data_IF_325220819838
#
_entry.id   IF_325220819838
#
_cell.length_a   1.000
_cell.length_b   1.000
_cell.length_c   1.000
_cell.angle_alpha   90.00
_cell.angle_beta   90.00
_cell.angle_gamma   90.00
#
_symmetry.space_group_name_H-M   'P 1'
#
loop_
_entity.id
_entity.type
_entity.pdbx_description
1 polymer ?
#
# COMPACT_ATOMS: atom_id res chain seq x y z
N UNK A 1 9.29 15.64 -14.87
CA UNK A 1 9.83 13.84 -14.64
C UNK A 1 8.16 13.37 -15.47
N UNK A 2 8.06 12.38 -16.32
CA UNK A 2 6.92 11.90 -16.98
C UNK A 2 6.19 11.52 -16.07
N UNK A 3 4.76 11.01 -15.34
CA UNK A 3 4.22 10.35 -14.82
C UNK A 3 4.63 9.21 -14.77
N UNK A 4 4.93 8.76 -13.65
CA UNK A 4 5.03 7.24 -13.05
C UNK A 4 4.38 6.29 -13.52
N UNK A 5 3.92 5.51 -14.58
CA UNK A 5 2.67 4.87 -14.01
C UNK A 5 2.70 3.51 -13.38
N UNK A 6 3.16 3.79 -12.12
CA UNK A 6 2.92 2.82 -11.11
C UNK A 6 3.08 3.96 -9.38
N UNK A 7 2.70 3.55 -8.59
CA UNK A 7 2.88 4.55 -7.29
C UNK A 7 4.61 3.90 -6.72
N UNK A 8 4.78 4.96 -5.84
CA UNK A 8 6.19 4.76 -5.36
C UNK A 8 5.98 5.69 -3.72
N UNK A 9 7.01 5.81 -3.13
CA UNK A 9 6.96 6.35 -1.82
C UNK A 9 7.32 7.59 -2.27
N UNK A 10 7.43 8.49 -3.30
CA UNK A 10 7.98 9.41 -3.57
C UNK A 10 6.44 10.10 -4.70
N UNK A 11 5.22 9.47 -5.14
CA UNK A 11 4.76 10.29 -5.90
C UNK A 11 3.27 9.52 -5.03
N UNK A 12 3.07 8.40 -4.55
CA UNK A 12 1.79 7.77 -4.29
C UNK A 12 1.06 8.57 -3.67
N UNK A 13 1.14 8.80 -2.60
CA UNK A 13 0.60 9.87 -1.09
C UNK A 13 0.19 11.37 -1.76
N UNK A 14 1.50 11.49 -2.28
CA UNK A 14 1.06 13.12 -2.20
C UNK A 14 0.18 13.37 -3.62
N UNK A 15 0.22 12.65 -4.37
CA UNK A 15 -0.81 12.30 -5.37
C UNK A 15 -2.23 12.28 -5.17
N UNK A 16 -1.98 10.95 -4.50
CA UNK A 16 -3.82 11.01 -3.77
C UNK A 16 -4.40 12.10 -3.13
N UNK A 17 -3.25 12.07 -2.21
CA UNK A 17 -3.95 13.55 -1.24
C UNK A 17 -4.24 14.42 -1.90
N UNK A 18 -3.63 14.89 -3.31
CA UNK A 18 -3.94 16.36 -4.06
C UNK A 18 -5.07 15.84 -4.64
N UNK A 19 -5.42 14.96 -5.07
CA UNK A 19 -6.81 14.62 -5.71
C UNK A 19 -7.89 14.54 -4.58
N UNK A 20 -7.91 14.06 -3.49
CA UNK A 20 -8.75 14.17 -2.37
C UNK A 20 -8.72 15.16 -1.58
N UNK A 21 -7.86 16.19 -1.83
CA UNK A 21 -8.13 17.77 -1.51
C UNK A 21 -8.92 18.47 -2.70
N UNK A 22 -8.57 18.61 -3.54
CA UNK A 22 -9.19 18.84 -4.81
C UNK A 22 -10.82 18.41 -4.99
N UNK A 23 -11.45 17.67 -4.07
CA UNK A 23 -12.57 17.29 -4.24
C UNK A 23 -13.55 17.98 -2.99
N UNK A 24 -12.52 18.50 -2.10
CA UNK A 24 -12.75 19.07 -0.78
C UNK A 24 -13.27 20.33 -1.51
N UNK A 25 -12.44 21.21 -1.83
CA UNK A 25 -12.84 22.91 -2.71
C UNK A 25 -13.99 23.44 -2.99
N UNK A 26 -15.34 22.75 -2.60
CA UNK A 26 -16.17 22.80 -2.78
C UNK A 26 -17.49 23.39 -1.46
N UNK A 27 -16.51 23.26 -0.67
CA UNK A 27 -17.45 22.73 0.62
C UNK A 27 -17.16 23.59 1.80
N UNK A 28 -17.45 24.91 1.85
CA UNK A 28 -17.02 25.90 3.12
C UNK A 28 -16.25 25.65 4.37
N UNK A 29 -15.57 25.25 4.75
CA UNK A 29 -15.05 24.86 6.01
C UNK A 29 -15.90 25.50 7.35
N UNK A 30 -16.81 24.53 7.96
CA UNK A 30 -17.32 24.44 9.06
C UNK A 30 -16.57 23.57 9.89
N UNK A 31 -15.83 24.30 11.00
CA UNK A 31 -14.60 24.05 11.81
C UNK A 31 -15.11 22.36 12.42
N UNK A 32 -13.99 22.04 12.17
CA UNK A 32 -14.01 19.87 13.09
C UNK A 32 -14.89 19.73 13.82
N UNK A 33 -15.65 19.66 13.04
CA UNK A 33 -17.03 18.27 13.34
C UNK A 33 -16.91 17.10 13.08
N UNK A 34 -17.03 16.56 14.37
CA UNK A 34 -17.50 14.59 14.58
C UNK A 34 -17.72 14.34 13.50
N UNK A 35 -18.38 14.71 12.12
CA UNK A 35 -18.86 14.19 11.07
C UNK A 35 -18.28 13.76 10.06
N UNK A 36 -17.85 12.82 9.59
CA UNK A 36 -17.44 12.08 8.49
C UNK A 36 -17.59 12.86 7.44
N UNK A 37 -16.07 13.29 6.65
CA UNK A 37 -16.56 13.65 5.52
C UNK A 37 -16.13 12.30 3.71
N UNK A 38 -17.07 12.24 3.39
CA UNK A 38 -16.52 11.64 2.58
C UNK A 38 -15.83 12.18 1.17
N UNK A 39 -15.03 11.69 0.71
CA UNK A 39 -13.90 12.31 -0.45
C UNK A 39 -13.97 11.24 -1.73
N UNK A 40 -13.86 12.42 -2.67
CA UNK A 40 -13.64 11.49 -3.83
C UNK A 40 -15.22 11.08 -4.44
N UNK A 41 -15.25 9.57 -4.90
CA UNK A 41 -16.42 9.08 -5.26
C UNK A 41 -17.11 7.78 -4.26
N UNK A 42 -16.34 8.49 -3.06
CA UNK A 42 -17.51 8.07 -1.97
C UNK A 42 -18.24 8.83 -1.55
N UNK A 43 -18.92 9.46 -2.24
CA UNK A 43 -19.85 11.11 -2.42
C UNK A 43 -20.92 10.17 -2.98
N UNK A 44 -20.77 9.30 -4.20
CA UNK A 44 -21.36 8.94 -4.78
C UNK A 44 -22.62 7.64 -4.54
N UNK A 45 -21.89 6.99 -3.61
CA UNK A 45 -22.30 5.70 -2.76
C UNK A 45 -23.61 5.79 -2.19
N UNK A 46 -24.33 7.35 -1.94
CA UNK A 46 -25.53 7.53 -1.12
C UNK A 46 -26.34 7.81 -2.80
N UNK A 47 -26.44 7.88 -3.91
CA UNK A 47 -27.07 8.20 -5.19
C UNK A 47 -26.67 7.38 -6.19
N UNK A 48 -27.47 6.59 -6.57
CA UNK A 48 -27.41 5.69 -7.42
C UNK A 48 -27.48 6.06 -8.77
N UNK A 49 -26.53 6.28 -9.59
CA UNK A 49 -26.66 6.39 -10.68
C UNK A 49 -25.52 5.71 -11.75
N UNK A 50 -24.89 4.62 -11.63
CA UNK A 50 -23.67 3.70 -12.20
C UNK A 50 -23.78 4.29 -13.69
N UNK A 51 -22.85 5.17 -13.47
CA UNK A 51 -21.74 5.82 -14.64
C UNK A 51 -20.64 4.97 -14.60
N UNK A 52 -20.24 4.56 -15.59
CA UNK A 52 -19.04 4.16 -16.30
C UNK A 52 -18.08 4.76 -16.22
N UNK A 53 -17.92 5.63 -15.27
CA UNK A 53 -15.95 6.67 -14.85
C UNK A 53 -15.71 5.83 -14.26
N UNK A 54 -14.29 5.50 -14.28
CA UNK A 54 -13.33 4.77 -13.46
C UNK A 54 -13.54 5.92 -12.08
N UNK A 55 -13.81 5.24 -10.98
CA UNK A 55 -13.76 5.38 -9.91
C UNK A 55 -12.13 5.84 -9.80
N UNK A 56 -11.86 7.20 -9.83
CA UNK A 56 -9.96 7.23 -9.36
C UNK A 56 -9.79 7.31 -8.49
N UNK A 57 -10.63 7.53 -7.06
CA UNK A 57 -10.18 7.89 -5.90
C UNK A 57 -11.46 7.99 -5.35
N UNK A 58 -11.46 7.04 -3.67
CA UNK A 58 -12.05 7.09 -2.63
C UNK A 58 -11.80 7.10 -1.54
N UNK A 59 -12.47 8.38 -0.74
CA UNK A 59 -11.86 8.34 0.42
C UNK A 59 -12.97 9.03 1.79
N UNK A 60 -12.58 8.82 3.18
CA UNK A 60 -13.39 9.73 4.33
C UNK A 60 -12.45 10.53 4.90
N UNK A 61 -13.11 11.58 5.31
CA UNK A 61 -11.95 12.79 6.84
C UNK A 61 -12.70 12.23 7.75
N UNK A 62 -12.58 11.81 9.13
CA UNK A 62 -12.78 11.34 10.33
C UNK A 62 -11.93 11.97 11.35
N UNK A 63 -11.81 12.68 12.40
CA UNK A 63 -11.50 13.00 13.41
C UNK A 63 -9.38 13.84 13.09
N UNK A 64 -9.62 14.17 11.62
CA UNK A 64 -7.87 14.81 11.20
C UNK A 64 -7.19 13.75 10.99
N UNK A 65 -7.82 12.31 10.40
CA UNK A 65 -7.49 11.38 9.52
C UNK A 65 -8.07 12.02 7.93
N UNK A 66 -7.39 11.52 7.31
CA UNK A 66 -7.80 11.08 5.83
C UNK A 66 -7.07 9.72 5.27
N UNK A 67 -8.15 9.00 5.38
CA UNK A 67 -8.19 7.67 4.85
C UNK A 67 -8.74 7.49 3.13
N UNK A 68 -7.87 7.39 2.35
CA UNK A 68 -7.67 7.20 1.12
C UNK A 68 -7.55 5.84 0.35
N UNK A 69 -8.24 5.66 -1.27
CA UNK A 69 -7.70 4.62 -1.57
C UNK A 69 -8.18 5.06 -3.10
N UNK A 70 -6.64 4.29 -4.17
CA UNK A 70 -7.09 4.08 -5.36
C UNK A 70 -6.89 2.35 -5.38
N UNK A 71 -7.76 2.76 -7.04
CA UNK A 71 -8.60 1.10 -7.42
C UNK A 71 -8.14 1.20 -9.05
N UNK A 72 -7.98 0.26 -9.81
CA UNK A 72 -7.33 0.47 -10.79
C UNK A 72 -7.00 -0.87 -11.41
N UNK A 73 -6.89 -0.83 -12.75
CA UNK A 73 -6.57 -2.05 -13.79
C UNK A 73 -5.24 -2.82 -13.35
N UNK A 74 -5.05 -3.59 -13.87
CA UNK A 74 -3.41 -4.20 -13.74
C UNK A 74 -2.55 -3.75 -14.94
N UNK A 75 -1.61 -3.40 -14.65
CA UNK A 75 -0.66 -2.56 -14.39
C UNK A 75 -0.12 -3.36 -16.31
N UNK A 76 -0.21 -2.56 -17.42
CA UNK A 76 0.20 -2.89 -18.48
C UNK A 76 1.77 -3.47 -18.37
N UNK A 77 1.92 -4.51 -19.40
CA UNK A 77 3.03 -5.16 -19.01
C UNK A 77 4.10 -4.31 -19.65
N UNK A 78 4.47 -3.14 -20.60
CA UNK A 78 5.55 -2.29 -20.14
C UNK A 78 5.98 -1.61 -19.04
N UNK A 79 4.96 -1.30 -18.22
CA UNK A 79 5.02 -0.66 -17.02
C UNK A 79 5.46 -1.58 -15.77
N UNK A 80 5.09 -2.84 -16.20
CA UNK A 80 5.41 -4.77 -14.86
C UNK A 80 6.45 -4.32 -15.51
N UNK A 81 6.86 -4.02 -16.50
CA UNK A 81 9.06 -4.41 -16.05
C UNK A 81 9.59 -3.41 -15.78
N UNK A 82 8.91 -2.35 -16.02
CA UNK A 82 9.63 -1.01 -14.80
C UNK A 82 9.69 -1.59 -13.37
N UNK A 83 8.31 -2.03 -13.13
CA UNK A 83 8.05 -2.23 -11.68
C UNK A 83 9.13 -3.51 -11.13
N UNK A 84 9.39 -4.42 -12.51
CA UNK A 84 10.67 -5.26 -11.88
C UNK A 84 11.32 -4.93 -11.51
N UNK A 85 12.35 -4.29 -12.63
CA UNK A 85 13.77 -3.26 -12.61
C UNK A 85 13.48 -2.68 -11.23
N UNK A 86 12.88 -2.14 -10.64
CA UNK A 86 12.69 -1.37 -8.98
C UNK A 86 12.58 -2.06 -8.29
N UNK A 87 12.27 -3.14 -8.39
CA UNK A 87 12.11 -4.37 -7.16
C UNK A 87 12.92 -5.04 -7.10
N UNK A 88 13.63 -5.34 -8.29
CA UNK A 88 15.09 -6.05 -8.43
C UNK A 88 14.76 -7.93 -8.38
N UNK A 89 13.11 -7.95 -9.18
CA UNK A 89 12.42 -9.54 -9.46
C UNK A 89 11.77 -9.51 -10.74
N UNK A 90 11.16 -10.82 -10.41
CA UNK A 90 10.28 -10.67 -11.80
C UNK A 90 8.94 -10.87 -10.96
N UNK A 91 8.39 -10.07 -11.80
CA UNK A 91 6.80 -9.34 -11.32
C UNK A 91 5.85 -10.34 -11.39
N UNK A 92 4.98 -10.36 -10.19
CA UNK A 92 3.58 -11.16 -10.50
C UNK A 92 2.86 -11.42 -11.65
N UNK A 93 2.14 -12.20 -12.05
CA UNK A 93 1.47 -11.82 -13.51
C UNK A 93 0.43 -10.60 -13.39
N UNK A 94 -0.45 -10.67 -12.00
CA UNK A 94 -1.28 -9.51 -11.67
C UNK A 94 -0.76 -8.46 -11.22
N UNK A 95 -0.23 -7.50 -11.15
CA UNK A 95 0.67 -6.84 -10.61
C UNK A 95 -0.39 -5.24 -10.60
N UNK A 96 -0.78 -4.53 -9.28
CA UNK A 96 -1.66 -3.37 -9.34
C UNK A 96 -1.23 -2.10 -8.94
N UNK A 97 0.10 -1.46 -9.79
CA UNK A 97 1.05 -0.73 -9.63
C UNK A 97 0.04 0.91 -9.24
N UNK A 98 -0.91 1.36 -9.74
CA UNK A 98 -1.83 2.28 -9.44
C UNK A 98 -3.00 1.99 -8.42
N UNK A 99 -2.83 0.82 -7.62
CA UNK A 99 -2.89 1.15 -5.98
C UNK A 99 -2.35 0.83 -5.43
N UNK A 100 -3.36 1.83 -4.05
CA UNK A 100 -2.70 2.52 -2.78
C UNK A 100 -3.89 2.32 -1.55
N UNK A 101 -3.57 2.35 -0.79
CA UNK A 101 -4.24 2.79 0.56
C UNK A 101 -3.51 3.50 1.46
N UNK A 102 -3.96 4.59 2.07
CA UNK A 102 -2.98 5.31 2.62
C UNK A 102 -4.11 6.45 3.57
N UNK A 103 -3.64 6.59 4.84
CA UNK A 103 -3.73 6.82 5.72
C UNK A 103 -2.87 8.30 6.48
N UNK A 104 -3.37 9.61 6.09
CA UNK A 104 -2.88 10.53 6.54
C UNK A 104 -3.24 11.75 7.91
N UNK A 105 -2.54 11.54 8.39
CA UNK A 105 -3.23 12.20 9.92
C UNK A 105 -2.55 13.94 9.24
N UNK A 106 -3.44 14.78 9.40
CA UNK A 106 -3.57 15.88 8.90
C UNK A 106 -2.23 17.07 9.86
N UNK A 107 -2.54 16.84 11.29
CA UNK A 107 -1.65 17.90 12.10
C UNK A 107 -0.59 17.57 12.06
N UNK A 108 -0.10 16.29 12.37
CA UNK A 108 1.24 15.56 12.38
C UNK A 108 2.03 15.46 10.50
N UNK A 109 1.45 15.15 9.79
CA UNK A 109 1.69 14.99 8.56
C UNK A 109 2.27 13.27 8.60
N UNK A 110 1.64 12.65 9.61
CA UNK A 110 1.80 11.44 9.93
C UNK A 110 1.43 10.59 8.38
N UNK A 111 1.89 10.04 7.56
CA UNK A 111 1.61 9.23 6.18
C UNK A 111 1.83 7.77 6.41
N UNK A 112 0.68 6.78 6.55
CA UNK A 112 1.17 5.45 6.19
C UNK A 112 0.19 4.98 5.13
N UNK A 113 1.03 4.63 4.11
CA UNK A 113 0.73 3.97 3.00
C UNK A 113 1.14 2.99 2.62
N UNK A 114 0.32 1.54 1.31
CA UNK A 114 0.38 0.47 1.37
C UNK A 114 0.40 0.45 -0.13
N UNK A 115 1.97 0.35 -0.69
CA UNK A 115 2.26 0.29 -2.11
C UNK A 115 2.44 -0.95 -2.44
N UNK A 116 2.59 -1.76 -3.77
CA UNK A 116 2.33 -2.79 -5.08
C UNK A 116 4.05 -3.05 -4.75
N UNK A 117 4.73 -1.96 -5.40
CA UNK A 117 6.14 -1.90 -5.18
C UNK A 117 7.07 -2.04 -3.98
N UNK A 118 6.50 -1.25 -3.44
CA UNK A 118 7.20 -1.14 -1.72
C UNK A 118 7.24 -2.58 -1.09
N UNK A 119 6.31 -3.21 -1.39
CA UNK A 119 5.79 -4.43 -0.96
C UNK A 119 6.60 -5.90 -1.80
N UNK A 120 6.88 -5.87 -3.16
CA UNK A 120 7.24 -6.36 -3.82
C UNK A 120 8.96 -6.27 -3.53
N UNK A 121 9.61 -5.06 -3.67
CA UNK A 121 11.07 -5.22 -2.63
C UNK A 121 11.60 -5.51 -1.67
N UNK A 122 10.05 -5.69 -1.05
CA UNK A 122 10.32 -6.80 0.58
C UNK A 122 9.88 -8.52 0.47
N UNK A 123 9.84 -8.42 -0.94
CA UNK A 123 10.06 -9.99 -1.27
C UNK A 123 11.13 -11.27 -1.40
N UNK A 124 12.55 -10.08 -1.14
CA UNK A 124 13.69 -10.95 -1.32
C UNK A 124 13.99 -11.66 0.15
N UNK A 125 14.89 -12.40 -0.01
CA UNK A 125 15.49 -13.01 1.01
C UNK A 125 16.35 -11.57 2.38
N UNK A 126 16.00 -11.81 3.67
CA UNK A 126 16.54 -10.97 4.09
C UNK A 126 17.92 -11.31 4.40
N UNK A 127 19.25 -10.23 4.60
CA UNK A 127 20.49 -10.70 4.30
C UNK A 127 20.69 -11.91 5.96
N UNK A 128 21.60 -12.68 5.60
CA UNK A 128 21.89 -13.50 6.86
C UNK A 128 22.38 -12.11 7.61
N UNK A 129 21.83 -12.87 9.28
CA UNK A 129 21.50 -12.09 10.54
C UNK A 129 22.88 -12.47 11.36
N UNK A 130 23.38 -13.76 11.00
CA UNK A 130 24.43 -14.77 11.69
C UNK A 130 25.52 -15.53 10.39
N UNK A 131 26.76 -15.87 10.88
CA UNK A 131 27.21 -16.74 10.01
C UNK A 131 26.09 -18.20 10.08
N UNK A 132 25.52 -18.76 10.60
CA UNK A 132 24.55 -19.59 10.55
C UNK A 132 23.22 -19.12 9.92
N UNK A 133 22.84 -18.08 9.90
CA UNK A 133 22.28 -17.94 8.89
C UNK A 133 22.38 -17.50 7.56
N UNK A 134 23.71 -17.63 6.75
CA UNK A 134 24.33 -17.76 5.50
C UNK A 134 23.93 -19.19 5.45
N UNK A 135 23.77 -20.06 6.03
CA UNK A 135 23.83 -21.49 5.69
C UNK A 135 22.49 -21.60 5.05
N UNK A 136 21.33 -21.36 6.00
CA UNK A 136 19.83 -20.69 5.94
C UNK A 136 19.26 -20.21 4.63
N UNK A 137 20.42 -19.12 4.43
CA UNK A 137 19.88 -18.28 3.33
C UNK A 137 20.34 -19.33 1.92
N UNK A 138 21.60 -19.62 1.96
CA UNK A 138 22.26 -20.29 1.06
C UNK A 138 21.65 -21.77 1.28
N UNK A 139 20.51 -22.27 1.72
CA UNK A 139 19.92 -23.64 1.44
C UNK A 139 18.69 -23.52 1.09
N UNK A 140 18.22 -22.29 1.52
CA UNK A 140 16.81 -21.47 0.25
C UNK A 140 17.25 -21.21 -0.90
N UNK A 141 18.30 -20.30 -1.07
CA UNK A 141 18.74 -20.28 -2.68
C UNK A 141 19.44 -21.53 -3.80
N UNK A 142 19.69 -22.61 -2.30
CA UNK A 142 20.18 -24.05 -3.50
C UNK A 142 19.26 -24.67 -3.62
N UNK A 143 18.21 -24.97 -2.56
CA UNK A 143 16.83 -25.06 -3.44
C UNK A 143 15.88 -24.57 -4.30
N UNK A 144 16.16 -23.62 -4.71
CA UNK A 144 15.59 -22.93 -5.50
C UNK A 144 16.56 -23.09 -7.00
N UNK A 145 18.21 -23.31 -6.73
CA UNK A 145 18.94 -23.40 -7.64
C UNK A 145 18.98 -24.43 -8.24
N UNK A 146 18.62 -25.25 -7.34
CA UNK A 146 18.43 -27.07 -7.87
C UNK A 146 17.16 -27.37 -8.87
N UNK A 147 16.01 -26.25 -8.31
CA UNK A 147 14.95 -26.48 -8.98
C UNK A 147 14.97 -26.10 -10.62
N UNK A 148 16.17 -25.27 -10.54
CA UNK A 148 16.27 -24.97 -12.02
C UNK A 148 17.26 -25.64 -12.69
N UNK A 149 18.13 -26.48 -12.04
CA UNK A 149 18.96 -27.41 -12.64
C UNK A 149 18.52 -28.70 -13.24
N UNK A 150 17.11 -28.79 -13.43
CA UNK A 150 16.75 -29.46 -14.03
C UNK A 150 16.79 -29.61 -15.71
N UNK A 151 17.21 -28.37 -16.06
CA UNK A 151 17.20 -28.46 -17.27
C UNK A 151 18.93 -27.94 -17.50
N UNK A 152 19.22 -29.20 -18.36
CA UNK A 152 20.61 -29.41 -18.75
C UNK A 152 21.11 -28.42 -19.80
N UNK A 153 22.37 -27.50 -19.69
CA UNK A 153 23.57 -27.03 -19.80
C UNK A 153 23.73 -26.79 -18.98
N UNK A 154 25.46 -26.80 -19.78
CA UNK A 154 26.60 -26.76 -19.20
C UNK A 154 27.46 -25.23 -19.20
N UNK A 155 26.46 -24.09 -19.34
CA UNK A 155 26.76 -22.91 -19.24
C UNK A 155 26.34 -21.95 -17.91
N UNK A 156 26.04 -22.03 -17.33
CA UNK A 156 25.29 -21.51 -16.22
C UNK A 156 25.94 -20.74 -15.01
N UNK A 157 25.94 -19.30 -15.33
CA UNK A 157 26.77 -18.33 -14.46
C UNK A 157 25.60 -18.75 -13.39
N UNK A 158 26.44 -18.41 -12.04
CA UNK A 158 25.63 -18.73 -11.03
C UNK A 158 24.91 -17.73 -10.43
N UNK A 159 23.72 -18.04 -11.13
CA UNK A 159 22.59 -16.74 -10.57
C UNK A 159 22.96 -16.65 -8.92
N UNK A 160 22.67 -14.85 -8.57
CA UNK A 160 22.56 -14.88 -7.28
C UNK A 160 20.96 -15.34 -7.01
N UNK A 161 20.34 -16.31 -6.32
CA UNK A 161 18.74 -16.29 -6.55
C UNK A 161 18.44 -15.74 -5.24
N UNK A 162 17.75 -14.06 -5.23
CA UNK A 162 17.72 -13.54 -3.90
C UNK A 162 15.99 -13.32 -3.84
N UNK A 163 15.22 -14.41 -4.52
CA UNK A 163 13.58 -14.46 -3.82
C UNK A 163 13.38 -15.95 -4.33
N UNK A 164 12.46 -16.39 -4.33
CA UNK A 164 11.67 -17.72 -4.70
C UNK A 164 10.96 -18.13 -5.28
N UNK A 165 9.91 -16.61 -6.10
CA UNK A 165 8.99 -16.63 -7.04
C UNK A 165 7.50 -16.88 -6.36
N UNK A 166 7.61 -17.18 -4.67
CA UNK A 166 6.68 -16.87 -4.26
C UNK A 166 5.61 -15.24 -3.68
N UNK A 167 6.40 -14.90 -3.76
CA UNK A 167 6.21 -13.17 -3.12
C UNK A 167 6.11 -13.06 -2.22
N UNK A 168 6.52 -13.70 -1.02
CA UNK A 168 6.47 -13.80 -0.01
C UNK A 168 6.92 -12.44 0.75
N UNK A 169 6.31 -11.57 1.05
CA UNK A 169 6.85 -10.31 1.81
C UNK A 169 6.69 -10.24 3.34
N UNK A 170 7.43 -9.53 4.05
CA UNK A 170 7.16 -9.05 5.65
C UNK A 170 6.95 -7.84 5.30
N UNK A 171 6.62 -6.90 4.55
CA UNK A 171 6.19 -5.18 4.52
C UNK A 171 4.97 -5.17 4.84
N UNK A 172 4.69 -4.08 5.78
CA UNK A 172 3.93 -3.58 6.81
C UNK A 172 3.42 -2.33 6.45
N UNK A 173 3.84 -1.68 5.05
CA UNK A 173 3.23 -0.34 4.57
C UNK A 173 4.35 0.06 4.59
N UNK A 174 4.19 1.71 4.19
CA UNK A 174 5.06 2.51 4.17
C UNK A 174 5.24 3.76 4.85
N UNK A 175 6.08 3.96 6.11
CA UNK A 175 5.70 4.93 7.03
C UNK A 175 6.38 6.26 6.22
N UNK A 176 5.32 7.71 6.43
CA UNK A 176 6.24 8.92 6.35
C UNK A 176 5.56 9.82 6.46
N UNK A 177 6.47 11.16 6.69
CA UNK A 177 5.65 12.45 7.25
C UNK A 177 5.74 13.39 5.89
N UNK A 178 4.71 13.93 5.61
CA UNK A 178 4.34 14.79 4.72
C UNK A 178 4.09 16.39 5.43
N UNK A 179 4.42 17.32 4.95
CA UNK A 179 4.16 18.93 4.61
C UNK A 179 3.22 19.22 3.68
N UNK A 180 2.36 19.32 4.19
CA UNK A 180 1.53 20.62 3.36
C UNK A 180 1.24 21.79 3.03
N UNK A 181 1.83 21.93 2.06
CA UNK A 181 2.00 23.57 1.80
C UNK A 181 1.00 24.68 2.08
N UNK A 182 1.15 25.76 2.60
CA UNK A 182 0.11 26.72 2.65
C UNK A 182 -0.45 27.56 1.94
N UNK A 183 0.57 27.84 1.10
CA UNK A 183 0.18 28.51 -0.49
C UNK A 183 -0.52 27.38 -1.74
N UNK A 184 -1.52 27.88 -1.98
CA UNK A 184 -2.13 27.00 -3.43
C UNK A 184 -1.48 27.24 -4.78
N UNK A 185 -1.27 26.28 -5.40
CA UNK A 185 -1.92 24.64 -5.35
C UNK A 185 -1.34 24.28 -4.06
N UNK A 186 -2.48 23.46 -3.36
CA UNK A 186 -2.11 22.44 -2.13
C UNK A 186 -0.65 21.44 -3.32
N UNK A 187 -0.09 21.02 -2.27
CA UNK A 187 1.35 20.57 -2.30
C UNK A 187 1.62 19.81 -1.02
N UNK A 188 2.12 18.32 -1.41
CA UNK A 188 2.38 17.62 0.01
C UNK A 188 3.84 17.66 -0.55
N UNK A 189 5.17 17.77 0.40
CA UNK A 189 6.10 17.06 -0.23
C UNK A 189 6.54 16.48 1.46
N UNK A 190 7.67 15.56 1.05
CA UNK A 190 8.16 14.42 1.97
C UNK A 190 9.27 15.37 3.01
N UNK A 191 8.70 15.40 4.40
CA UNK A 191 9.77 15.61 5.28
C UNK A 191 10.53 14.61 5.45
N UNK A 192 11.91 15.77 5.70
CA UNK A 192 13.34 15.05 6.15
C UNK A 192 13.67 13.79 7.55
N UNK A 193 12.39 14.52 8.26
CA UNK A 193 12.11 13.90 10.18
C UNK A 193 11.62 12.61 10.08
N UNK A 194 12.37 11.63 10.61
CA UNK A 194 12.36 10.17 10.76
C UNK A 194 10.97 10.33 12.15
N UNK A 195 10.54 9.26 11.42
CA UNK A 195 9.48 8.87 12.12
C UNK A 195 10.07 7.56 13.07
N UNK A 196 9.67 7.45 14.92
CA UNK A 196 10.46 6.59 14.80
C UNK A 196 9.02 5.63 15.36
N UNK A 197 9.56 4.28 15.06
CA UNK A 197 9.37 2.91 15.53
C UNK A 197 9.72 2.23 16.81
N UNK A 198 8.61 2.14 17.50
CA UNK A 198 9.23 1.57 18.84
C UNK A 198 8.62 0.41 19.24
N UNK A 199 9.86 -1.09 20.08
CA UNK A 199 8.62 -2.15 20.32
C UNK A 199 7.56 -1.85 21.00
N UNK A 200 6.88 -1.92 21.49
CA UNK A 200 5.26 -1.89 22.15
C UNK A 200 5.43 -3.34 22.50
N UNK A 201 5.00 -3.51 24.35
CA UNK A 201 3.94 -4.82 24.77
C UNK A 201 2.53 -4.76 24.46
N UNK A 202 2.37 -3.66 23.82
CA UNK A 202 0.77 -3.37 23.86
C UNK A 202 0.24 -4.17 22.40
N UNK A 203 -1.00 -4.99 22.87
CA UNK A 203 -1.74 -5.44 21.91
C UNK A 203 -3.05 -4.79 21.17
N UNK A 204 -3.32 -5.05 20.26
CA UNK A 204 -4.90 -4.60 19.53
C UNK A 204 -5.82 -5.59 20.33
N UNK A 205 -5.95 -4.51 20.60
CA UNK A 205 -7.54 -5.25 21.54
C UNK A 205 -8.72 -5.69 20.83
N UNK A 206 -8.77 -6.91 20.54
CA UNK A 206 -9.41 -7.75 20.24
C UNK A 206 -11.24 -7.70 20.67
N UNK A 207 -11.21 -7.02 21.83
CA UNK A 207 -12.68 -6.78 22.53
C UNK A 207 -13.53 -5.96 21.70
N UNK A 208 -12.85 -4.56 21.69
CA UNK A 208 -13.12 -3.47 20.86
C UNK A 208 -13.44 -4.08 19.14
N UNK A 209 -12.52 -4.89 18.66
CA UNK A 209 -13.01 -5.62 17.32
C UNK A 209 -14.26 -6.45 17.05
N UNK A 210 -14.66 -6.98 18.37
CA UNK A 210 -15.94 -7.79 18.09
C UNK A 210 -17.30 -6.54 18.19
N UNK A 211 -17.17 -5.52 19.03
CA UNK A 211 -18.39 -4.70 18.93
C UNK A 211 -18.96 -4.43 17.40
N UNK A 212 -20.28 -4.23 17.47
CA UNK A 212 -21.30 -4.28 16.27
C UNK A 212 -20.82 -2.84 16.04
N UNK A 213 -20.25 -1.64 15.67
CA UNK A 213 -20.17 -0.88 15.50
C UNK A 213 -20.70 -0.89 13.57
N UNK A 214 -21.26 0.80 13.33
CA UNK A 214 -21.95 1.03 11.67
C UNK A 214 -20.86 1.15 11.09
N UNK A 215 -20.55 0.26 10.11
CA UNK A 215 -19.60 0.76 9.33
C UNK A 215 -19.85 2.20 8.77
N UNK A 216 -19.25 2.71 8.30
CA UNK A 216 -18.55 3.88 7.71
C UNK A 216 -18.21 4.21 6.93
N UNK A 217 -17.03 3.18 5.57
CA UNK A 217 -16.76 3.39 5.15
C UNK A 217 -15.52 1.94 5.05
N UNK A 218 -15.74 1.45 3.90
CA UNK A 218 -14.91 0.05 3.81
C UNK A 218 -14.00 0.43 2.62
N UNK A 219 -13.07 -0.33 2.25
CA UNK A 219 -12.02 -0.65 1.19
C UNK A 219 -11.32 -1.80 1.17
N UNK A 220 -11.17 -2.47 0.25
CA UNK A 220 -10.24 -3.39 -0.49
C UNK A 220 -9.60 -3.75 -1.54
N UNK A 221 -8.12 -3.50 -1.27
CA UNK A 221 -7.41 -2.70 -1.97
C UNK A 221 -6.33 -4.23 -2.55
N UNK A 222 -6.33 -4.40 -3.79
CA UNK A 222 -5.16 -5.63 -4.00
C UNK A 222 -3.99 -4.39 -4.59
N UNK A 223 -2.82 -5.34 -4.11
CA UNK A 223 -1.44 -5.12 -4.75
C UNK A 223 -0.73 -6.11 -6.04
N UNK A 224 -0.84 -6.94 -5.10
CA UNK A 224 -0.46 -8.01 -6.57
C UNK A 224 -1.06 -9.18 -6.58
N UNK A 225 -1.45 -10.14 -7.50
CA UNK A 225 -1.59 -11.78 -7.31
C UNK A 225 -0.53 -12.64 -8.33
N UNK A 226 -0.76 -13.63 -8.12
CA UNK A 226 0.00 -14.71 -9.05
C UNK A 226 -0.39 -16.06 -8.31
N UNK A 227 -0.68 -16.96 -9.55
CA UNK A 227 -1.00 -18.56 -9.82
C UNK A 227 0.06 -19.07 -9.34
N UNK A 228 1.32 -19.16 -9.05
CA UNK A 228 2.39 -19.24 -9.25
C UNK A 228 3.25 -21.17 -10.47
N UNK A 229 2.31 -20.37 -11.23
CA UNK A 229 2.15 -21.21 -12.57
C UNK A 229 1.25 -22.76 -12.15
N UNK A 230 0.20 -22.12 -11.82
CA UNK A 230 -0.62 -23.64 -11.42
C UNK A 230 -0.68 -24.06 -10.00
N UNK A 231 0.24 -23.77 -9.13
CA UNK A 231 1.00 -24.18 -8.33
C UNK A 231 0.53 -23.90 -6.77
N UNK A 232 -0.05 -22.96 -6.91
CA UNK A 232 -0.85 -22.48 -5.84
C UNK A 232 -1.12 -20.79 -5.96
N UNK A 233 -1.67 -20.00 -5.02
CA UNK A 233 -1.72 -18.55 -5.38
C UNK A 233 -1.32 -18.04 -4.21
N UNK A 234 -0.48 -16.88 -4.70
CA UNK A 234 0.43 -15.58 -3.80
C UNK A 234 -0.60 -14.49 -3.81
N UNK A 235 -1.15 -13.63 -3.01
CA UNK A 235 -1.78 -12.54 -3.36
C UNK A 235 -1.83 -11.56 -2.29
N UNK A 236 -1.51 -10.27 -2.33
CA UNK A 236 -1.45 -9.52 -1.29
C UNK A 236 -2.57 -8.14 -1.33
N UNK A 237 -3.71 -8.12 -0.17
CA UNK A 237 -4.70 -7.51 -0.70
C UNK A 237 -4.56 -6.60 0.82
N UNK A 238 -4.68 -5.12 0.91
CA UNK A 238 -4.98 -4.27 2.37
C UNK A 238 -6.09 -3.90 2.59
N UNK A 239 -7.06 -4.41 3.63
CA UNK A 239 -8.59 -4.28 3.99
C UNK A 239 -8.53 -3.21 4.83
N UNK A 240 -9.92 -2.25 4.83
CA UNK A 240 -9.55 -1.11 5.94
C UNK A 240 -11.34 -0.67 6.17
N UNK A 241 -11.75 -0.85 7.39
CA UNK A 241 -12.56 -0.88 7.59
C UNK A 241 -12.89 0.36 8.87
N UNK A 242 -13.53 1.19 9.02
CA UNK A 242 -13.51 2.53 9.55
C UNK A 242 -15.06 2.95 10.34
N UNK A 243 -15.36 2.99 11.66
CA UNK A 243 -16.35 3.07 12.41
C UNK A 243 -16.47 4.38 13.34
N UNK A 244 -17.52 4.49 13.68
CA UNK A 244 -17.83 5.60 14.87
C UNK A 244 -17.79 5.01 16.00
N UNK A 245 -16.50 5.48 16.78
CA UNK A 245 -16.14 5.10 18.39
C UNK A 245 -17.17 6.23 19.03
N UNK A 246 -18.24 5.40 19.59
CA UNK A 246 -19.13 5.96 20.82
C UNK A 246 -18.82 7.18 21.99
N UNK A 247 -17.32 6.86 21.84
CA UNK A 247 -16.56 7.46 23.18
C UNK A 247 -15.74 7.66 22.38
N UNK A 248 -15.21 9.14 21.52
CA UNK A 248 -14.38 10.11 21.68
C UNK A 248 -12.58 9.59 21.26
N UNK A 249 -12.28 8.49 21.38
CA UNK A 249 -11.10 8.13 20.80
C UNK A 249 -11.17 7.07 19.60
N UNK A 250 -10.71 7.80 18.58
CA UNK A 250 -10.40 6.82 17.65
C UNK A 250 -9.37 5.54 17.71
N UNK A 251 -10.07 4.45 17.88
CA UNK A 251 -9.16 3.80 17.18
C UNK A 251 -9.59 2.95 15.26
N UNK A 252 -8.18 2.99 15.24
CA UNK A 252 -7.80 2.39 13.66
C UNK A 252 -7.55 1.06 13.65
N UNK A 253 -8.19 0.18 12.89
CA UNK A 253 -7.70 -1.28 12.80
C UNK A 253 -7.55 -1.45 11.60
#
# INVERSE_FOLDING_TARGET
MAPTEFYTLDNGAPELLQALYKSVGTTKDEGASSKPVYLGDSRRENHIEAQADPVEHKGIRLHNWIIGSNKTHITPIDTVDEIGEAAKLTPPEMVFGKNQLMLFHEPSGVCYNFLAVEALKGAHFPPPASDNAEDIVANQQLKVSIAKHNTNKEDVKELNITYDWTYSTDYKGSLQRLIKSEEPPITFTKSEEDLKVETTSERINFEKLKEREPILWFEDVALYEDELHDHGTSAMSVKVVSFVMAYGACGLF
#
